data_IF_702084676174
#
_entry.id   IF_702084676174
#
_cell.length_a   1.000
_cell.length_b   1.000
_cell.length_c   1.000
_cell.angle_alpha   90.00
_cell.angle_beta   90.00
_cell.angle_gamma   90.00
#
_symmetry.space_group_name_H-M   'P 1'
#
loop_
_entity.id
_entity.type
_entity.pdbx_description
1 polymer ?
#
# COMPACT_ATOMS: atom_id res chain seq x y z
N UNK A 1 17.73 -1.22 -10.07
CA UNK A 1 18.42 0.32 -11.08
C UNK A 1 19.66 0.63 -10.45
N UNK A 2 20.61 0.41 -11.12
CA UNK A 2 21.67 1.40 -10.26
C UNK A 2 21.33 2.51 -10.58
N UNK A 3 21.00 3.63 -9.87
CA UNK A 3 20.87 4.73 -9.81
C UNK A 3 21.34 5.64 -10.02
N UNK A 4 21.86 6.72 -11.17
CA UNK A 4 22.58 7.72 -11.77
C UNK A 4 21.50 8.65 -11.17
N UNK A 5 22.09 9.48 -10.46
CA UNK A 5 21.63 10.96 -10.09
C UNK A 5 21.74 11.56 -11.49
N UNK A 6 21.07 12.22 -11.77
CA UNK A 6 21.34 13.61 -12.57
C UNK A 6 22.49 14.48 -12.17
N UNK A 7 22.99 14.94 -13.26
CA UNK A 7 24.13 15.73 -13.09
C UNK A 7 23.47 17.67 -12.86
N UNK A 8 23.04 17.79 -11.72
CA UNK A 8 22.29 19.00 -11.66
C UNK A 8 23.38 20.10 -11.78
N UNK A 9 25.08 19.80 -11.79
CA UNK A 9 25.68 21.00 -11.91
C UNK A 9 25.67 21.39 -13.64
N UNK A 10 25.74 20.60 -14.32
CA UNK A 10 25.46 20.86 -15.37
C UNK A 10 23.61 21.27 -16.08
N UNK A 11 23.21 20.73 -15.46
CA UNK A 11 21.86 21.16 -15.47
C UNK A 11 21.88 22.39 -15.43
N UNK A 12 22.35 22.86 -14.19
CA UNK A 12 22.05 24.87 -13.94
C UNK A 12 23.12 25.59 -14.13
N UNK A 13 24.24 25.08 -15.20
CA UNK A 13 25.01 26.19 -16.52
C UNK A 13 24.48 25.98 -17.41
N UNK A 14 23.28 24.90 -18.09
CA UNK A 14 22.32 24.94 -18.94
C UNK A 14 21.28 25.87 -19.09
N UNK A 15 20.13 25.87 -17.40
CA UNK A 15 19.09 26.79 -17.07
C UNK A 15 19.89 28.27 -17.01
N UNK A 16 21.31 28.75 -16.58
CA UNK A 16 22.10 30.24 -17.32
C UNK A 16 22.18 30.52 -18.43
N UNK A 17 22.55 29.37 -19.12
CA UNK A 17 22.45 29.69 -20.71
C UNK A 17 21.45 30.57 -21.61
N UNK A 18 20.55 29.35 -20.95
CA UNK A 18 19.30 29.17 -21.96
C UNK A 18 17.97 29.63 -21.12
N UNK A 19 17.45 30.02 -20.04
CA UNK A 19 17.05 31.02 -18.97
C UNK A 19 15.64 29.62 -19.14
N UNK A 20 15.90 28.45 -18.50
CA UNK A 20 14.19 27.88 -18.72
C UNK A 20 14.40 27.88 -16.71
N UNK A 21 12.87 27.55 -16.66
CA UNK A 21 12.35 26.74 -15.59
C UNK A 21 12.86 25.27 -15.40
N UNK A 22 13.34 24.82 -13.94
CA UNK A 22 13.81 24.05 -13.70
C UNK A 22 12.84 23.45 -12.42
N UNK A 23 11.93 22.15 -13.35
CA UNK A 23 11.49 21.72 -12.54
C UNK A 23 12.15 19.87 -12.15
N UNK A 24 12.30 19.71 -10.80
CA UNK A 24 13.34 18.66 -10.15
C UNK A 24 12.10 17.56 -9.19
N UNK A 25 12.04 16.85 -10.34
CA UNK A 25 11.00 15.59 -9.39
C UNK A 25 11.90 14.32 -8.88
N UNK A 26 12.15 14.48 -7.57
CA UNK A 26 13.21 13.60 -6.80
C UNK A 26 12.05 11.82 -6.82
N UNK A 27 12.61 10.66 -7.45
CA UNK A 27 12.24 9.43 -7.65
C UNK A 27 12.58 8.65 -6.39
N UNK A 28 13.64 9.42 -5.34
CA UNK A 28 13.81 9.27 -4.31
C UNK A 28 13.01 9.26 -2.56
N UNK A 29 12.97 8.83 -1.90
CA UNK A 29 12.34 9.17 -0.77
C UNK A 29 13.12 10.45 0.43
N UNK A 30 12.05 11.20 0.60
CA UNK A 30 12.30 12.45 1.49
C UNK A 30 13.38 12.10 2.48
N UNK A 31 14.51 12.91 2.69
CA UNK A 31 15.80 11.96 3.62
C UNK A 31 16.72 10.98 2.60
N UNK A 32 16.77 10.65 1.98
CA UNK A 32 17.62 9.53 0.86
C UNK A 32 18.66 9.93 0.52
N UNK A 33 18.70 11.38 -0.42
CA UNK A 33 19.83 11.84 -0.84
C UNK A 33 20.10 12.78 -0.43
N UNK A 34 21.92 13.15 0.07
CA UNK A 34 22.90 14.00 0.93
C UNK A 34 22.70 14.00 2.26
N UNK A 35 23.88 14.55 2.63
CA UNK A 35 24.24 14.52 3.81
C UNK A 35 22.94 14.75 4.77
N UNK A 36 22.47 15.89 4.19
CA UNK A 36 21.39 16.45 5.26
C UNK A 36 20.09 15.48 5.05
N UNK A 37 19.53 15.39 4.13
CA UNK A 37 18.55 14.53 3.36
C UNK A 37 17.35 15.34 2.54
N UNK A 38 18.26 16.37 2.09
CA UNK A 38 17.62 17.67 0.99
C UNK A 38 17.58 17.34 -0.32
N UNK A 39 17.76 15.77 -0.66
CA UNK A 39 17.90 15.70 -1.86
C UNK A 39 18.94 15.59 -2.71
N UNK A 40 18.88 15.26 -3.95
CA UNK A 40 19.51 15.46 -5.66
C UNK A 40 20.78 16.38 -5.13
N UNK A 41 19.92 17.65 -5.05
CA UNK A 41 21.23 18.83 -4.63
C UNK A 41 22.21 18.98 -3.36
N UNK A 42 21.44 18.01 -2.50
CA UNK A 42 22.64 18.10 -1.40
C UNK A 42 23.49 17.37 -1.71
N UNK A 43 23.01 16.51 -2.30
CA UNK A 43 24.22 15.28 -2.95
C UNK A 43 25.33 15.93 -3.25
N UNK A 44 24.71 16.40 -4.39
CA UNK A 44 25.80 17.17 -5.45
C UNK A 44 26.92 18.22 -4.35
N UNK A 45 26.33 18.80 -3.46
CA UNK A 45 26.76 20.01 -2.85
C UNK A 45 28.17 18.71 -1.98
N UNK A 46 27.50 17.93 -1.22
CA UNK A 46 28.53 17.42 -0.66
C UNK A 46 29.61 16.72 -1.36
N UNK A 47 29.55 16.71 -2.41
CA UNK A 47 30.85 16.23 -3.14
C UNK A 47 31.57 17.29 -4.43
N UNK A 48 31.05 18.65 -3.38
CA UNK A 48 32.26 19.79 -3.58
C UNK A 48 31.25 20.77 -4.50
N UNK A 49 30.53 20.88 -4.88
CA UNK A 49 29.74 21.13 -6.11
C UNK A 49 28.62 22.68 -5.61
N UNK A 50 29.01 23.79 -6.66
CA UNK A 50 28.36 25.00 -6.12
C UNK A 50 26.77 24.43 -7.10
N UNK A 51 25.89 24.11 -5.78
CA UNK A 51 24.48 23.84 -6.43
C UNK A 51 23.70 23.93 -6.13
N UNK A 52 22.94 25.17 -5.09
CA UNK A 52 22.21 25.70 -4.29
C UNK A 52 20.77 25.14 -5.02
N UNK A 53 20.17 24.83 -4.05
CA UNK A 53 18.27 24.77 -3.69
C UNK A 53 17.54 25.56 -4.19
N UNK A 54 18.39 26.72 -4.06
CA UNK A 54 17.29 27.90 -4.47
C UNK A 54 17.52 28.34 -6.03
N UNK A 55 18.21 27.31 -6.64
CA UNK A 55 18.22 27.25 -8.47
C UNK A 55 17.04 26.42 -9.22
N UNK A 56 16.54 25.75 -8.14
CA UNK A 56 15.30 25.06 -8.29
C UNK A 56 14.02 26.11 -8.49
N UNK A 57 13.16 26.11 -9.69
CA UNK A 57 12.12 26.52 -9.78
C UNK A 57 10.96 26.13 -9.43
N UNK A 58 10.98 24.73 -9.11
CA UNK A 58 10.06 23.80 -8.46
C UNK A 58 10.79 22.26 -8.18
N UNK A 59 10.42 22.10 -7.11
CA UNK A 59 10.83 20.93 -6.55
C UNK A 59 9.43 19.85 -6.12
N UNK A 60 9.62 18.88 -7.03
CA UNK A 60 8.78 17.60 -6.10
C UNK A 60 9.29 16.47 -5.58
N UNK A 61 9.05 15.81 -4.40
CA UNK A 61 9.95 14.95 -4.27
C UNK A 61 8.72 14.09 -3.70
N UNK A 62 9.22 12.49 -3.45
CA UNK A 62 8.43 11.20 -3.20
C UNK A 62 8.53 11.26 -1.59
N UNK A 63 7.65 11.08 -1.11
CA UNK A 63 7.21 10.80 0.21
C UNK A 63 6.79 9.40 0.09
N UNK A 64 7.52 8.58 0.20
CA UNK A 64 7.70 7.04 0.74
C UNK A 64 7.62 6.65 1.80
N UNK A 65 6.44 6.50 2.45
CA UNK A 65 6.03 5.95 3.70
C UNK A 65 6.18 5.88 4.98
N UNK A 66 5.24 5.53 5.85
CA UNK A 66 5.26 5.91 7.24
C UNK A 66 6.16 6.71 8.04
N UNK A 67 5.82 7.84 8.19
CA UNK A 67 6.44 9.10 9.20
C UNK A 67 5.89 8.66 10.83
N UNK A 68 7.03 7.31 11.45
CA UNK A 68 6.21 7.54 12.95
C UNK A 68 6.73 8.66 13.98
N UNK A 69 6.44 9.60 14.11
CA UNK A 69 6.85 10.04 15.54
C UNK A 69 6.63 9.89 17.24
N UNK A 70 7.64 9.24 17.66
CA UNK A 70 7.49 9.22 18.92
C UNK A 70 8.51 10.02 19.37
N UNK A 71 7.54 11.28 20.27
CA UNK A 71 8.59 11.69 21.24
C UNK A 71 9.29 12.77 19.83
N UNK A 72 10.82 12.90 19.97
CA UNK A 72 11.99 13.62 19.74
C UNK A 72 12.35 12.66 18.43
N UNK A 73 11.80 11.49 18.04
CA UNK A 73 12.60 10.64 17.52
C UNK A 73 11.75 10.60 16.25
N UNK A 74 12.15 10.05 14.98
CA UNK A 74 11.87 9.99 13.62
C UNK A 74 12.22 8.85 13.21
N UNK A 75 11.53 7.42 12.90
CA UNK A 75 11.38 6.66 12.22
C UNK A 75 11.34 6.37 11.27
N UNK A 76 11.78 6.15 9.36
CA UNK A 76 11.42 5.81 8.55
C UNK A 76 11.77 4.58 8.18
N UNK A 77 10.61 3.70 7.25
CA UNK A 77 11.26 2.16 6.34
C UNK A 77 10.73 2.81 5.28
N UNK A 78 11.33 2.55 4.18
CA UNK A 78 10.84 2.92 2.95
C UNK A 78 10.33 1.38 1.98
N UNK A 79 9.33 1.53 1.31
CA UNK A 79 9.19 1.39 -0.39
C UNK A 79 8.52 2.47 -1.18
N UNK A 80 9.29 2.25 -2.31
CA UNK A 80 8.86 3.64 -3.07
C UNK A 80 7.83 3.80 -3.38
N UNK A 81 7.63 4.87 -3.54
CA UNK A 81 6.16 5.62 -4.86
C UNK A 81 5.38 6.37 -3.53
N UNK A 82 4.97 7.13 -3.63
CA UNK A 82 4.47 8.71 -4.40
C UNK A 82 5.00 9.99 -4.35
N UNK A 83 4.45 10.75 -5.25
CA UNK A 83 4.72 12.06 -5.30
C UNK A 83 3.36 12.63 -4.62
N UNK A 84 3.68 13.66 -3.80
CA UNK A 84 2.76 14.69 -3.41
C UNK A 84 3.27 16.54 -3.58
N UNK A 85 2.92 16.97 -4.67
CA UNK A 85 4.02 17.76 -5.14
C UNK A 85 3.50 18.85 -3.76
N UNK A 86 5.10 19.47 -3.20
CA UNK A 86 5.26 20.60 -2.20
C UNK A 86 5.53 21.49 -3.04
N UNK A 87 5.37 22.81 -3.51
CA UNK A 87 5.90 23.89 -3.36
C UNK A 87 6.82 24.66 -2.65
N UNK A 88 8.00 25.09 -2.33
CA UNK A 88 9.19 25.38 -1.63
C UNK A 88 9.65 26.57 -2.78
N UNK A 89 9.49 27.60 -1.74
CA UNK A 89 9.62 29.17 -2.77
C UNK A 89 10.86 29.40 -1.03
N UNK A 90 12.08 30.33 -1.52
CA UNK A 90 13.22 30.40 -1.02
C UNK A 90 13.65 29.38 0.03
N UNK A 91 13.51 28.22 0.02
CA UNK A 91 13.48 27.22 1.16
C UNK A 91 12.66 27.17 2.46
N UNK A 92 11.25 27.27 2.12
CA UNK A 92 10.33 27.52 2.94
C UNK A 92 8.88 27.18 2.02
N UNK A 93 8.21 26.14 2.93
CA UNK A 93 7.22 25.53 2.36
C UNK A 93 6.00 26.33 2.49
N UNK A 94 4.96 26.77 1.53
CA UNK A 94 3.93 27.22 1.51
C UNK A 94 2.78 27.17 0.76
N UNK A 95 1.68 27.04 1.52
CA UNK A 95 0.76 26.51 0.87
C UNK A 95 -0.30 28.35 0.18
N UNK A 96 -1.22 28.00 -0.77
CA UNK A 96 -1.00 28.99 -1.15
C UNK A 96 -3.41 29.15 -1.22
N UNK A 97 -3.35 30.21 -0.07
CA UNK A 97 -4.87 29.93 0.15
C UNK A 97 -5.20 31.14 -0.46
N UNK A 98 -6.61 31.10 -1.00
CA UNK A 98 -7.47 32.14 -1.97
C UNK A 98 -8.49 32.65 -0.84
N UNK A 99 -8.52 33.71 -0.22
CA UNK A 99 -9.36 34.30 0.44
C UNK A 99 -10.23 35.14 -0.45
N UNK A 100 -11.65 34.98 -0.68
CA UNK A 100 -11.98 35.79 -1.57
C UNK A 100 -13.09 36.63 -0.63
N UNK A 101 -12.32 37.98 -0.36
CA UNK A 101 -12.58 39.09 0.49
C UNK A 101 -13.87 39.69 -0.45
N UNK A 102 -14.93 40.29 -0.04
CA UNK A 102 -16.56 41.28 -0.66
C UNK A 102 -15.50 42.41 -0.74
N UNK A 103 -15.08 43.34 -2.12
CA UNK A 103 -14.91 44.44 -2.98
C UNK A 103 -14.02 44.27 -3.68
N UNK A 104 -14.04 42.98 -4.54
CA UNK A 104 -12.83 43.19 -6.02
C UNK A 104 -11.31 43.31 -6.21
N UNK A 105 -10.97 42.85 -5.19
CA UNK A 105 -9.64 42.52 -4.97
C UNK A 105 -9.14 41.42 -4.91
N UNK A 106 -8.44 40.80 -5.28
CA UNK A 106 -7.62 39.48 -5.05
C UNK A 106 -6.38 40.16 -4.13
N UNK A 107 -6.47 39.37 -2.89
CA UNK A 107 -5.22 39.75 -2.48
C UNK A 107 -4.53 38.20 -1.72
N UNK A 108 -3.74 37.88 -2.28
CA UNK A 108 -3.01 36.63 -2.41
C UNK A 108 -1.88 36.81 -0.96
N UNK A 109 -2.27 36.24 0.34
CA UNK A 109 -1.09 36.29 1.06
C UNK A 109 -0.29 35.08 1.26
N UNK A 110 0.62 34.91 1.38
CA UNK A 110 1.79 33.83 1.22
C UNK A 110 1.93 33.72 2.98
N UNK A 111 1.36 32.37 3.36
CA UNK A 111 1.65 32.13 4.59
C UNK A 111 2.90 31.10 4.49
N UNK A 112 3.78 31.32 5.32
CA UNK A 112 4.98 30.55 5.86
C UNK A 112 4.24 29.45 6.22
N UNK A 113 4.61 28.57 5.80
CA UNK A 113 4.67 26.96 6.32
C UNK A 113 6.09 27.04 6.95
N UNK A 114 6.03 27.41 8.16
CA UNK A 114 7.21 27.27 9.08
C UNK A 114 6.26 25.91 9.71
N UNK A 115 6.90 24.51 9.89
CA UNK A 115 6.17 23.66 10.17
C UNK A 115 5.67 23.44 11.70
N UNK A 116 4.26 23.79 11.33
CA UNK A 116 3.72 24.04 12.59
C UNK A 116 3.13 22.79 13.07
N UNK A 117 3.46 22.66 14.15
CA UNK A 117 3.39 20.98 14.87
C UNK A 117 1.86 20.75 14.67
N UNK A 118 0.58 21.66 14.89
CA UNK A 118 -0.14 21.66 14.22
C UNK A 118 -0.83 20.90 12.77
N UNK A 119 -0.04 21.28 11.91
CA UNK A 119 -0.39 20.86 10.47
C UNK A 119 -0.10 19.48 10.14
N UNK A 120 1.42 19.65 10.55
CA UNK A 120 1.42 18.14 10.81
C UNK A 120 1.05 16.92 11.87
N UNK A 121 0.51 17.76 12.80
CA UNK A 121 -1.06 17.01 13.73
C UNK A 121 -1.98 16.89 12.78
N UNK A 122 -2.07 18.42 11.78
CA UNK A 122 -3.73 17.90 11.19
C UNK A 122 -3.60 16.87 10.18
N UNK A 123 -2.66 16.68 9.47
CA UNK A 123 -2.38 15.93 8.30
C UNK A 123 -2.43 14.43 8.62
N UNK A 124 -1.57 14.44 9.97
CA UNK A 124 -1.72 12.77 10.65
C UNK A 124 -2.70 12.81 11.67
N UNK A 125 -3.49 13.41 12.19
CA UNK A 125 -5.21 12.98 12.54
C UNK A 125 -6.05 12.90 11.45
N UNK A 126 -6.08 14.12 10.23
CA UNK A 126 -7.10 13.49 8.96
C UNK A 126 -6.64 12.09 8.45
N UNK A 127 -5.63 11.51 8.69
CA UNK A 127 -4.84 10.30 7.78
C UNK A 127 -5.39 9.19 9.31
N UNK A 128 -4.98 9.46 10.43
CA UNK A 128 -5.64 8.51 11.84
C UNK A 128 -7.30 8.48 11.51
N UNK A 129 -7.98 9.00 11.27
CA UNK A 129 -9.46 9.60 11.37
C UNK A 129 -9.82 8.68 9.86
N UNK A 130 -9.25 8.40 8.67
CA UNK A 130 -9.43 7.97 7.86
C UNK A 130 -8.82 6.32 7.97
N UNK A 131 -7.85 5.87 8.47
CA UNK A 131 -7.41 4.92 8.66
C UNK A 131 -8.63 3.94 10.00
N UNK A 132 -8.90 4.59 11.02
CA UNK A 132 -9.78 4.37 11.85
C UNK A 132 -11.02 3.84 10.95
N UNK A 133 -12.09 4.79 10.69
CA UNK A 133 -12.83 4.93 9.43
C UNK A 133 -12.67 3.42 8.32
N UNK A 134 -11.82 3.48 7.85
CA UNK A 134 -11.10 2.41 6.79
C UNK A 134 -11.41 0.85 8.04
N UNK A 135 -11.04 0.81 8.68
CA UNK A 135 -10.52 -0.61 10.00
C UNK A 135 -12.06 -0.42 10.51
N UNK A 136 -13.07 0.63 10.39
CA UNK A 136 -14.26 0.50 11.02
C UNK A 136 -15.33 0.13 9.84
N UNK A 137 -14.99 -0.01 8.53
CA UNK A 137 -15.82 -0.34 7.28
C UNK A 137 -15.94 -1.14 7.51
N UNK A 138 -15.76 -2.37 7.98
CA UNK A 138 -16.09 -4.03 7.75
C UNK A 138 -16.55 -4.68 8.95
N UNK A 139 -16.97 -4.92 9.58
CA UNK A 139 -17.57 -5.61 11.07
C UNK A 139 -17.31 -6.83 10.79
N UNK A 140 -17.36 -7.44 9.56
CA UNK A 140 -17.19 -9.16 9.71
C UNK A 140 -15.69 -9.22 9.90
N UNK A 141 -14.50 -8.30 9.59
CA UNK A 141 -13.42 -8.15 9.79
C UNK A 141 -12.92 -7.90 11.08
N UNK A 142 -13.71 -7.44 11.45
CA UNK A 142 -13.93 -6.93 13.41
C UNK A 142 -14.74 -8.33 14.12
N UNK A 143 -15.53 -8.83 13.82
CA UNK A 143 -15.72 -9.86 14.27
C UNK A 143 -15.08 -11.41 13.85
N UNK A 144 -14.24 -11.45 13.36
CA UNK A 144 -13.63 -12.31 12.30
C UNK A 144 -11.93 -12.43 13.55
N UNK A 145 -11.26 -10.75 13.40
CA UNK A 145 -9.85 -10.46 13.68
C UNK A 145 -9.37 -10.06 15.05
N UNK A 146 -11.15 -9.83 15.64
CA UNK A 146 -10.92 -8.42 16.72
C UNK A 146 -10.91 -7.27 16.10
N UNK A 147 -9.90 -6.57 17.16
CA UNK A 147 -9.38 -4.68 16.51
C UNK A 147 -8.79 -5.10 15.31
N UNK A 148 -9.32 -4.18 14.10
CA UNK A 148 -8.84 -4.00 13.00
C UNK A 148 -8.11 -3.11 13.33
N UNK A 149 -7.00 -2.47 12.02
CA UNK A 149 -6.36 -1.58 11.75
C UNK A 149 -6.13 -1.34 10.28
N UNK A 150 -6.51 -0.30 9.83
CA UNK A 150 -6.13 0.02 8.84
C UNK A 150 -4.75 0.98 8.10
N UNK A 151 -4.31 1.17 6.98
CA UNK A 151 -3.34 1.93 6.77
C UNK A 151 -3.55 2.33 6.02
N UNK A 152 -3.04 3.97 4.93
CA UNK A 152 -3.58 4.91 4.17
C UNK A 152 -2.17 4.71 3.68
N UNK A 153 -1.71 4.39 2.24
CA UNK A 153 -0.42 4.31 1.41
C UNK A 153 -0.71 5.25 0.07
N UNK A 154 0.48 5.49 -0.30
CA UNK A 154 0.53 6.52 -1.84
C UNK A 154 -0.09 6.12 -2.85
N UNK A 155 -0.30 4.33 -2.88
CA UNK A 155 -0.14 3.59 -4.26
C UNK A 155 -1.07 2.88 -3.47
N UNK A 156 -2.06 1.96 -4.55
CA UNK A 156 -2.62 0.65 -4.52
C UNK A 156 -1.69 -0.63 -5.06
N UNK A 157 -1.10 -0.02 -5.84
CA UNK A 157 0.10 -1.19 -6.26
C UNK A 157 1.16 -1.45 -5.33
N UNK A 158 1.89 -0.63 -4.96
CA UNK A 158 2.78 -0.70 -4.22
C UNK A 158 2.43 -1.05 -3.17
N UNK A 159 1.25 -0.75 -2.36
CA UNK A 159 0.15 -1.15 -1.36
C UNK A 159 -0.33 -2.96 -1.40
N UNK A 160 -0.54 -3.14 -2.48
CA UNK A 160 -0.87 -4.37 -2.60
C UNK A 160 0.14 -5.29 -2.45
N UNK A 161 0.99 -5.09 -3.37
CA UNK A 161 2.15 -5.63 -4.14
C UNK A 161 2.89 -6.11 -2.77
N UNK A 162 3.24 -4.84 -2.11
CA UNK A 162 4.48 -5.07 -0.81
C UNK A 162 3.71 -5.60 0.55
N UNK A 163 2.40 -5.35 0.66
CA UNK A 163 1.58 -6.13 1.88
C UNK A 163 1.40 -7.60 1.37
N UNK A 164 1.10 -8.09 0.12
CA UNK A 164 1.21 -9.47 -0.26
C UNK A 164 2.05 -10.15 -0.37
N UNK A 165 3.43 -9.56 -0.97
CA UNK A 165 4.88 -10.34 -0.55
C UNK A 165 5.13 -10.13 0.96
N UNK A 166 4.70 -9.30 1.62
CA UNK A 166 5.49 -9.56 2.91
C UNK A 166 4.57 -10.77 3.54
N UNK A 167 3.62 -10.96 3.77
CA UNK A 167 2.67 -12.14 3.95
C UNK A 167 3.44 -13.03 3.52
N UNK A 168 3.84 -13.33 2.09
CA UNK A 168 4.62 -14.36 1.09
C UNK A 168 5.44 -15.02 1.48
N UNK A 169 6.24 -14.11 2.77
CA UNK A 169 7.86 -14.43 3.49
C UNK A 169 7.02 -15.78 3.75
N UNK A 170 8.02 -16.87 4.19
CA UNK A 170 7.66 -18.41 4.72
C UNK A 170 7.91 -17.49 6.49
N UNK A 171 7.06 -18.28 6.97
CA UNK A 171 7.03 -18.40 8.65
C UNK A 171 8.06 -19.00 8.85
N UNK A 172 8.77 -18.26 10.36
CA UNK A 172 10.25 -19.01 11.05
C UNK A 172 9.86 -20.00 11.92
N UNK A 173 8.87 -21.38 11.47
CA UNK A 173 8.57 -22.16 11.71
C UNK A 173 8.75 -23.10 11.35
N UNK A 174 9.87 -24.27 12.03
CA UNK A 174 10.59 -25.85 11.34
C UNK A 174 9.29 -26.37 11.19
N UNK A 175 9.34 -27.36 9.89
CA UNK A 175 8.76 -28.36 9.14
C UNK A 175 7.10 -27.42 8.81
N UNK A 176 7.04 -26.31 8.62
CA UNK A 176 5.47 -25.64 7.96
C UNK A 176 6.17 -24.97 6.38
N UNK A 177 5.36 -25.22 5.69
CA UNK A 177 6.04 -25.09 4.34
C UNK A 177 4.97 -23.51 3.90
N UNK A 178 5.30 -22.22 3.17
CA UNK A 178 4.69 -21.66 3.06
C UNK A 178 4.22 -21.63 1.59
N UNK A 179 3.00 -21.83 1.42
CA UNK A 179 2.35 -21.77 -0.36
C UNK A 179 1.38 -20.83 -0.33
N UNK A 180 2.36 -20.23 -1.37
CA UNK A 180 1.89 -19.32 -2.03
C UNK A 180 0.66 -19.04 -3.62
N UNK A 181 -0.68 -19.11 -3.47
CA UNK A 181 -1.15 -19.62 -4.48
C UNK A 181 -1.71 -18.15 -5.12
N UNK A 182 -1.85 -18.17 -6.33
CA UNK A 182 -1.80 -16.93 -7.21
C UNK A 182 -2.88 -17.26 -8.34
N UNK A 183 -3.73 -16.53 -8.41
CA UNK A 183 -4.81 -16.72 -9.55
C UNK A 183 -3.73 -16.87 -11.16
N UNK A 184 -4.30 -17.38 -12.09
CA UNK A 184 -3.80 -17.34 -13.22
C UNK A 184 -3.62 -15.87 -14.08
N UNK A 185 -5.14 -15.64 -13.70
CA UNK A 185 -5.13 -13.79 -13.88
C UNK A 185 -4.65 -12.32 -13.21
N UNK A 186 -3.70 -13.10 -12.10
CA UNK A 186 -3.35 -12.18 -11.27
C UNK A 186 -2.73 -10.78 -11.47
N UNK A 187 -2.58 -9.58 -11.60
CA UNK A 187 -1.66 -8.34 -11.74
C UNK A 187 -0.87 -8.52 -11.74
N UNK A 188 0.06 -8.24 -12.69
CA UNK A 188 1.54 -8.47 -12.93
C UNK A 188 2.03 -7.62 -11.89
N UNK A 189 1.74 -6.51 -11.14
CA UNK A 189 2.71 -6.43 -10.05
C UNK A 189 2.40 -7.04 -9.10
N UNK A 190 2.11 -7.69 -8.68
CA UNK A 190 2.17 -8.85 -7.90
C UNK A 190 2.42 -10.05 -7.82
N UNK A 191 2.99 -10.32 -9.12
CA UNK A 191 3.76 -11.45 -9.48
C UNK A 191 5.04 -11.03 -8.99
N UNK A 192 5.24 -9.80 -9.85
CA UNK A 192 6.73 -9.29 -9.48
C UNK A 192 7.12 -8.45 -8.06
N UNK A 193 5.95 -8.59 -7.15
CA UNK A 193 6.11 -8.33 -6.02
C UNK A 193 6.67 -9.76 -5.14
N UNK A 194 6.07 -10.72 -5.39
CA UNK A 194 6.03 -12.07 -4.77
C UNK A 194 7.55 -12.22 -5.55
N UNK A 195 7.70 -12.23 -6.23
CA UNK A 195 9.03 -12.70 -6.79
C UNK A 195 10.17 -12.01 -6.33
N UNK A 196 10.49 -10.22 -6.01
CA UNK A 196 10.91 -9.78 -5.06
C UNK A 196 11.33 -10.58 -4.45
N UNK A 197 10.56 -10.56 -3.54
CA UNK A 197 9.99 -11.43 -2.11
C UNK A 197 10.95 -12.36 -2.03
N UNK A 198 11.69 -13.07 -2.53
CA UNK A 198 12.20 -14.45 -2.85
C UNK A 198 13.34 -14.43 -1.91
N UNK A 199 12.94 -14.75 -0.62
CA UNK A 199 14.12 -15.15 0.37
C UNK A 199 14.20 -16.34 0.85
N UNK A 200 13.59 -17.31 0.65
CA UNK A 200 13.37 -19.02 1.00
C UNK A 200 13.02 -20.08 0.21
N UNK A 201 13.77 -21.46 0.68
CA UNK A 201 13.62 -22.54 -0.21
C UNK A 201 12.14 -23.40 0.34
N UNK A 202 11.76 -22.58 1.46
CA UNK A 202 10.49 -23.53 2.09
C UNK A 202 9.10 -22.70 1.22
N UNK A 203 9.39 -21.99 0.68
CA UNK A 203 8.43 -21.00 -0.40
C UNK A 203 8.19 -21.85 -1.49
N UNK A 204 6.57 -22.46 -1.63
CA UNK A 204 5.94 -22.51 -2.65
C UNK A 204 5.21 -22.21 -3.52
N UNK A 205 5.04 -21.63 -5.23
CA UNK A 205 4.36 -21.03 -5.20
C UNK A 205 3.48 -21.61 -6.60
N UNK A 206 2.25 -21.32 -6.37
CA UNK A 206 1.64 -22.52 -7.63
C UNK A 206 0.27 -21.50 -8.11
N UNK A 207 -0.05 -22.13 -9.20
CA UNK A 207 -1.15 -21.17 -10.11
C UNK A 207 -2.89 -22.09 -9.60
N UNK A 208 -3.45 -21.10 -9.63
CA UNK A 208 -5.14 -21.69 -10.04
C UNK A 208 -5.88 -20.96 -10.92
N UNK A 209 -6.93 -21.70 -11.46
CA UNK A 209 -7.56 -20.91 -12.80
C UNK A 209 -8.78 -20.42 -12.16
N UNK A 210 -9.02 -21.46 -11.27
CA UNK A 210 -10.54 -21.26 -10.31
C UNK A 210 -10.29 -21.86 -9.32
N UNK A 211 -11.65 -21.02 -8.09
CA UNK A 211 -11.26 -21.27 -6.92
C UNK A 211 -11.69 -22.38 -6.20
N UNK A 212 -12.39 -23.13 -6.67
CA UNK A 212 -12.61 -24.90 -6.88
C UNK A 212 -11.71 -25.58 -6.69
N UNK A 213 -10.40 -25.17 -7.58
CA UNK A 213 -9.11 -25.94 -7.65
C UNK A 213 -8.26 -25.61 -6.18
N UNK A 214 -8.20 -24.85 -5.46
CA UNK A 214 -7.89 -24.97 -3.88
C UNK A 214 -7.57 -25.73 -3.28
N UNK A 215 -8.74 -26.31 -2.74
CA UNK A 215 -8.72 -27.29 -2.27
C UNK A 215 -8.09 -28.67 -2.65
N UNK A 216 -8.09 -28.46 -4.08
CA UNK A 216 -7.39 -29.58 -4.58
C UNK A 216 -5.98 -29.49 -4.33
N UNK A 217 -5.18 -28.48 -4.67
CA UNK A 217 -3.90 -28.29 -4.70
C UNK A 217 -3.22 -28.37 -3.17
N UNK A 218 -3.81 -27.73 -2.27
CA UNK A 218 -3.70 -27.93 -1.09
C UNK A 218 -3.37 -29.36 -0.72
N UNK A 219 -4.50 -30.57 -0.73
CA UNK A 219 -4.86 -31.84 -0.35
C UNK A 219 -3.39 -32.63 -1.04
N UNK A 220 -3.29 -31.79 -2.44
CA UNK A 220 -1.96 -32.38 -3.37
C UNK A 220 -0.51 -32.32 -2.98
N UNK A 221 -0.54 -30.57 -2.42
CA UNK A 221 1.21 -30.25 -2.20
C UNK A 221 1.12 -31.27 -0.46
N UNK A 222 0.34 -31.48 0.70
CA UNK A 222 0.45 -32.35 1.70
C UNK A 222 0.83 -34.19 1.34
N UNK A 223 0.37 -34.29 0.29
CA UNK A 223 0.56 -36.00 0.01
C UNK A 223 1.57 -35.28 -0.53
N UNK A 224 2.45 -34.78 -1.10
CA UNK A 224 3.48 -34.74 -1.57
C UNK A 224 4.89 -34.58 -0.17
N UNK A 225 4.75 -33.91 0.40
CA UNK A 225 5.84 -32.71 0.89
C UNK A 225 5.68 -34.03 2.40
N UNK A 226 4.83 -33.82 2.70
CA UNK A 226 4.08 -34.49 4.15
C UNK A 226 4.20 -33.35 5.47
N UNK A 227 4.39 -32.46 4.61
CA UNK A 227 4.61 -31.07 5.62
C UNK A 227 3.41 -30.45 6.20
N UNK A 228 3.19 -29.90 7.02
CA UNK A 228 2.37 -28.65 7.15
C UNK A 228 2.12 -27.77 6.40
N UNK A 229 1.09 -27.03 5.79
CA UNK A 229 1.21 -26.34 4.69
C UNK A 229 0.73 -24.68 5.86
N UNK A 230 1.40 -23.79 5.31
CA UNK A 230 0.92 -22.21 5.71
C UNK A 230 0.23 -21.56 3.99
N UNK A 231 -1.20 -21.49 4.09
CA UNK A 231 -1.54 -21.30 3.02
C UNK A 231 -1.28 -18.97 2.22
N UNK A 232 -0.52 -18.77 1.53
CA UNK A 232 -1.09 -17.07 1.59
C UNK A 232 -1.54 -17.48 0.41
N UNK A 233 -3.04 -16.51 0.08
CA UNK A 233 -3.40 -16.55 -0.93
C UNK A 233 -4.22 -15.14 -1.93
N UNK A 234 -4.06 -15.00 -3.05
CA UNK A 234 -4.54 -13.72 -3.43
C UNK A 234 -5.57 -13.68 -4.44
N UNK A 235 -6.74 -12.94 -3.78
CA UNK A 235 -7.83 -13.13 -4.62
C UNK A 235 -7.80 -11.18 -5.36
N UNK A 236 -8.26 -11.29 -6.54
CA UNK A 236 -8.96 -10.05 -7.11
C UNK A 236 -10.97 -10.27 -6.50
N UNK A 237 -11.20 -9.36 -5.62
CA UNK A 237 -12.29 -9.64 -4.89
C UNK A 237 -13.77 -9.04 -5.72
N UNK A 238 -13.05 -8.88 -6.88
CA UNK A 238 -14.51 -8.70 -7.68
C UNK A 238 -13.50 -8.43 -8.93
N UNK A 239 -13.67 -9.55 -9.86
CA UNK A 239 -12.60 -9.55 -11.28
C UNK A 239 -13.20 -8.59 -12.28
N UNK A 240 -11.92 -7.75 -12.69
CA UNK A 240 -11.95 -6.57 -13.17
C UNK A 240 -12.64 -6.39 -14.74
N UNK A 241 -12.23 -8.06 -15.14
CA UNK A 241 -12.65 -8.03 -16.46
C UNK A 241 -14.40 -8.68 -16.87
N UNK A 242 -15.18 -9.18 -15.64
CA UNK A 242 -16.44 -9.63 -15.52
C UNK A 242 -17.25 -9.20 -14.78
N UNK A 243 -16.75 -8.62 -13.73
CA UNK A 243 -17.18 -7.90 -12.57
C UNK A 243 -17.98 -8.85 -12.11
N UNK A 244 -17.92 -9.96 -11.85
CA UNK A 244 -18.30 -11.02 -10.85
C UNK A 244 -17.30 -11.15 -9.67
N UNK A 245 -17.83 -11.05 -8.61
CA UNK A 245 -17.31 -11.47 -7.39
C UNK A 245 -17.46 -12.37 -6.97
N UNK A 246 -15.88 -12.47 -5.95
CA UNK A 246 -15.48 -13.93 -5.49
C UNK A 246 -16.56 -14.48 -4.68
N UNK A 247 -16.28 -15.93 -4.57
CA UNK A 247 -17.40 -16.78 -4.13
C UNK A 247 -16.57 -17.60 -2.63
N UNK A 248 -16.42 -15.98 -1.78
CA UNK A 248 -15.71 -16.16 -0.54
C UNK A 248 -16.27 -17.31 0.29
N UNK A 249 -17.52 -17.20 0.54
CA UNK A 249 -18.02 -18.28 1.85
C UNK A 249 -17.51 -19.79 1.39
N UNK A 250 -17.63 -20.06 0.11
CA UNK A 250 -17.51 -21.26 -0.67
C UNK A 250 -15.26 -21.53 -0.37
N UNK A 251 -14.86 -20.85 -0.70
CA UNK A 251 -13.68 -21.41 -0.25
C UNK A 251 -13.28 -21.08 1.04
N UNK A 252 -13.55 -20.41 2.03
CA UNK A 252 -13.72 -20.25 3.61
C UNK A 252 -14.18 -21.50 3.98
N UNK A 253 -15.21 -22.35 3.73
CA UNK A 253 -15.95 -23.48 4.31
C UNK A 253 -15.04 -24.68 3.55
N UNK A 254 -14.39 -24.58 2.50
CA UNK A 254 -13.35 -25.42 1.63
C UNK A 254 -11.89 -25.54 2.77
N UNK A 255 -11.53 -24.51 3.15
CA UNK A 255 -10.50 -24.22 3.75
C UNK A 255 -10.75 -24.64 5.38
N UNK A 256 -12.23 -24.63 5.90
CA UNK A 256 -12.36 -25.39 7.31
C UNK A 256 -12.48 -26.50 7.51
N UNK A 257 -12.77 -27.31 6.19
CA UNK A 257 -12.57 -28.87 6.22
C UNK A 257 -11.52 -29.25 6.00
N UNK A 258 -10.28 -28.40 5.87
CA UNK A 258 -8.84 -29.31 6.10
C UNK A 258 -8.21 -29.62 7.11
N UNK A 259 -7.76 -30.76 7.43
CA UNK A 259 -7.10 -30.80 8.75
C UNK A 259 -5.93 -30.27 9.40
N UNK A 260 -5.61 -30.07 10.42
CA UNK A 260 -4.73 -29.19 11.27
C UNK A 260 -3.26 -29.95 10.49
N UNK A 261 -3.11 -30.70 10.59
CA UNK A 261 -1.90 -31.56 9.75
C UNK A 261 -1.67 -30.87 8.31
N UNK A 262 -2.50 -31.03 7.41
CA UNK A 262 -3.15 -30.58 5.83
C UNK A 262 -2.30 -28.93 6.07
N UNK A 263 -3.43 -28.34 7.09
CA UNK A 263 -3.17 -26.85 7.21
C UNK A 263 -2.97 -26.48 8.72
N UNK A 264 -1.55 -25.59 8.28
CA UNK A 264 -1.48 -25.20 9.79
C UNK A 264 -2.28 -23.27 9.64
N UNK A 265 -2.57 -23.10 9.23
CA UNK A 265 -2.98 -21.64 9.06
C UNK A 265 -2.54 -21.08 7.53
N UNK A 266 -3.88 -19.98 7.16
CA UNK A 266 -4.32 -19.18 5.88
C UNK A 266 -3.74 -18.00 6.23
N UNK A 267 -3.27 -16.93 5.12
CA UNK A 267 -3.33 -15.46 5.49
C UNK A 267 -4.41 -15.83 3.83
N UNK A 268 -5.62 -15.11 3.64
CA UNK A 268 -6.22 -14.54 2.50
C UNK A 268 -6.18 -13.51 2.15
N UNK A 269 -5.78 -12.74 0.88
CA UNK A 269 -5.53 -11.58 1.19
C UNK A 269 -6.35 -11.12 -0.51
N UNK A 270 -7.56 -10.10 0.02
CA UNK A 270 -8.52 -9.46 -0.98
C UNK A 270 -8.45 -8.46 -1.42
N UNK A 271 -8.25 -8.38 -2.96
CA UNK A 271 -7.85 -7.15 -3.41
C UNK A 271 -9.03 -6.27 -3.83
N UNK A 272 -9.46 -5.23 -3.25
CA UNK A 272 -10.85 -4.71 -3.08
C UNK A 272 -11.06 -3.62 -4.23
N UNK A 273 -10.07 -3.63 -4.97
CA UNK A 273 -9.78 -2.27 -6.14
C UNK A 273 -10.95 -2.24 -6.87
N UNK A 274 -11.77 -2.83 -7.34
CA UNK A 274 -12.72 -3.36 -8.15
C UNK A 274 -14.30 -3.21 -7.45
N UNK A 275 -14.07 -3.48 -6.40
CA UNK A 275 -15.34 -3.42 -5.35
C UNK A 275 -15.94 -1.64 -4.87
N UNK A 276 -13.97 -1.40 -4.03
CA UNK A 276 -15.34 -0.07 -3.36
C UNK A 276 -15.28 1.10 -4.36
N UNK A 277 -16.03 1.55 -3.85
CA UNK A 277 -17.05 3.04 -4.77
C UNK A 277 -17.94 2.53 -5.93
N UNK A 278 -18.17 0.82 -5.67
CA UNK A 278 -18.91 0.43 -6.82
C UNK A 278 -20.11 -0.69 -6.02
N UNK A 279 -19.80 -1.81 -5.38
CA UNK A 279 -20.56 -2.49 -4.86
C UNK A 279 -20.56 -2.42 -3.43
N UNK A 280 -21.99 -3.19 -3.20
CA UNK A 280 -22.52 -3.26 -1.52
C UNK A 280 -23.44 -1.89 -0.96
N UNK A 281 -23.94 -2.20 0.01
CA UNK A 281 -24.45 -0.93 0.60
C UNK A 281 -23.82 0.06 0.48
N UNK A 282 -24.37 1.69 -0.05
CA UNK A 282 -23.57 2.80 0.15
C UNK A 282 -22.10 2.52 -0.96
N UNK A 283 -21.99 1.16 -1.61
CA UNK A 283 -21.13 1.49 -2.21
C UNK A 283 -19.52 1.03 -1.64
N UNK A 284 -19.65 0.36 -0.58
CA UNK A 284 -18.63 0.64 0.70
C UNK A 284 -17.68 -0.54 0.23
N UNK A 285 -17.61 -1.75 -0.85
CA UNK A 285 -16.98 -2.34 -1.16
C UNK A 285 -17.35 -4.49 -1.04
N UNK A 286 -16.37 -4.82 -1.63
CA UNK A 286 -16.67 -6.24 -1.70
C UNK A 286 -17.45 -6.90 -0.27
N UNK A 287 -16.49 -6.90 1.00
CA UNK A 287 -16.65 -7.44 2.16
C UNK A 287 -17.64 -7.05 2.46
N UNK A 288 -18.13 -5.58 2.32
CA UNK A 288 -19.84 -5.05 2.73
C UNK A 288 -20.87 -5.62 1.86
N UNK A 289 -20.51 -6.05 0.93
CA UNK A 289 -21.73 -6.37 -0.21
C UNK A 289 -22.01 -7.67 0.46
N UNK A 290 -21.09 -8.65 0.58
CA UNK A 290 -21.07 -9.95 1.66
C UNK A 290 -21.57 -10.34 2.83
N UNK A 291 -21.10 -9.25 3.79
CA UNK A 291 -21.85 -9.18 5.00
C UNK A 291 -23.62 -8.31 4.75
N UNK A 292 -23.83 -7.93 3.55
CA UNK A 292 -25.47 -7.82 3.12
C UNK A 292 -26.16 -9.12 3.10
N UNK A 293 -25.13 -10.10 2.16
CA UNK A 293 -25.66 -11.22 2.02
C UNK A 293 -26.00 -11.99 2.80
N UNK A 294 -25.07 -12.25 3.99
CA UNK A 294 -24.62 -13.26 4.55
C UNK A 294 -24.77 -12.82 6.27
N UNK A 295 -24.62 -11.68 6.44
CA UNK A 295 -24.33 -10.65 7.64
C UNK A 295 -23.18 -11.13 8.44
N UNK A 296 -22.70 -10.25 9.01
CA UNK A 296 -21.37 -9.35 9.61
C UNK A 296 -21.13 -10.51 10.21
N UNK A 297 -20.81 -11.72 10.79
CA UNK A 297 -20.74 -13.44 11.07
C UNK A 297 -19.85 -13.89 10.13
N UNK A 298 -20.12 -14.02 8.93
CA UNK A 298 -20.44 -14.73 7.71
C UNK A 298 -18.76 -15.46 7.71
N UNK A 299 -17.63 -14.93 8.03
CA UNK A 299 -16.36 -15.49 8.32
C UNK A 299 -16.27 -16.63 9.36
N UNK A 300 -16.40 -15.62 10.30
CA UNK A 300 -16.25 -16.47 11.55
C UNK A 300 -17.23 -18.00 11.62
N UNK A 301 -18.20 -18.03 10.83
CA UNK A 301 -19.59 -19.09 10.49
C UNK A 301 -18.75 -19.77 9.50
N UNK A 302 -18.71 -19.49 8.73
CA UNK A 302 -17.87 -19.96 7.25
C UNK A 302 -16.40 -20.86 7.74
N UNK A 303 -15.72 -20.27 8.75
CA UNK A 303 -14.64 -21.40 8.90
C UNK A 303 -14.71 -21.96 10.33
N UNK A 304 -15.45 -21.61 10.97
CA UNK A 304 -15.61 -22.34 12.46
C UNK A 304 -14.66 -22.46 13.53
N UNK A 305 -14.09 -23.94 13.51
CA UNK A 305 -13.06 -23.51 14.62
C UNK A 305 -11.83 -23.17 14.21
N UNK A 306 -11.58 -23.25 12.74
CA UNK A 306 -10.78 -22.11 11.97
C UNK A 306 -10.27 -21.14 11.78
N UNK A 307 -11.36 -20.41 12.32
CA UNK A 307 -10.89 -18.51 12.50
C UNK A 307 -10.08 -17.98 12.81
N UNK A 308 -9.95 -18.80 14.14
CA UNK A 308 -8.38 -18.28 14.73
C UNK A 308 -6.48 -18.19 13.68
N UNK A 309 -7.09 -19.49 13.36
CA UNK A 309 -5.58 -19.55 12.37
C UNK A 309 -5.68 -19.50 10.84
N UNK A 310 -6.28 -18.23 10.43
CA UNK A 310 -7.08 -17.62 9.51
C UNK A 310 -7.48 -16.06 9.58
N UNK A 311 -5.82 -15.58 8.53
CA UNK A 311 -6.11 -14.14 8.55
C UNK A 311 -7.04 -14.08 7.32
N UNK A 312 -7.09 -12.14 7.47
CA UNK A 312 -8.50 -12.04 6.26
C UNK A 312 -7.59 -10.55 6.05
N UNK A 313 -6.88 -10.28 5.15
CA UNK A 313 -6.36 -8.43 4.57
C UNK A 313 -7.48 -8.34 2.93
N UNK A 314 -7.83 -6.99 3.34
CA UNK A 314 -8.45 -6.43 2.22
C UNK A 314 -7.71 -5.31 2.22
N UNK A 315 -6.97 -5.11 0.93
CA UNK A 315 -6.24 -4.10 0.09
C UNK A 315 -6.64 -3.28 -0.62
N UNK A 316 -6.74 -2.22 -1.36
CA UNK A 316 -7.86 -1.84 -2.14
C UNK A 316 -7.04 -0.16 -2.56
N UNK A 317 -7.54 0.43 -3.81
CA UNK A 317 -7.14 1.90 -4.54
C UNK A 317 -8.38 2.77 -4.54
N UNK A 318 -8.01 4.09 -3.65
CA UNK A 318 -8.33 5.29 -3.60
C UNK A 318 -8.94 5.47 -5.25
N UNK A 319 -7.97 5.25 -6.32
CA UNK A 319 -8.12 6.23 -7.32
C UNK A 319 -9.20 5.33 -8.40
N UNK A 320 -9.67 3.92 -8.25
CA UNK A 320 -10.44 3.00 -8.36
C UNK A 320 -11.87 3.40 -8.24
N UNK A 321 -11.85 3.90 -7.30
CA UNK A 321 -13.03 4.40 -6.03
C UNK A 321 -13.58 5.56 -6.05
N UNK A 322 -12.66 6.27 -6.17
CA UNK A 322 -12.91 8.17 -6.20
C UNK A 322 -11.89 9.12 -6.66
N UNK A 323 -11.38 8.05 -7.60
CA UNK A 323 -10.27 8.68 -8.89
C UNK A 323 -9.06 9.73 -7.85
N UNK A 324 -8.96 9.67 -6.77
CA UNK A 324 -7.42 9.99 -5.82
C UNK A 324 -6.14 9.14 -5.57
N UNK A 325 -5.46 9.47 -6.02
CA UNK A 325 -4.19 8.75 -5.84
C UNK A 325 -4.27 8.49 -4.34
N UNK A 326 -3.56 6.64 -4.17
CA UNK A 326 -3.47 6.35 -2.90
C UNK A 326 -4.03 4.49 -3.05
N UNK A 327 -3.52 3.96 -1.89
CA UNK A 327 -3.48 2.64 -1.75
C UNK A 327 -4.16 2.53 -0.31
N UNK A 328 -4.71 1.15 0.15
CA UNK A 328 -4.82 1.15 1.30
C UNK A 328 -5.12 -0.50 1.67
N UNK A 329 -4.66 -0.89 3.19
CA UNK A 329 -4.55 -2.12 3.18
C UNK A 329 -5.44 -2.20 4.65
#
# INVERSE_FOLDING_TARGET
MDGTTGSIPAILVLKKVYGFKLLVDEAHPFLSLGSTGRGSFNYWQDLGYHCSLKEADMMACMFSNQLAVEGRKIALHGSEKLSTAVITVDGELYERVKDFAHGGRVCSRLSAVGFHPQVLAAGSSALKRLEQRLADLYPSLARHSGRCRAMVCGDAEGTIGSSFAARAITPRTKHVQNLVLLASSVPHFVHKAVDMARESSSRHEMHFDTIQEVPKLLAQKYKRSKHSTHLTIYFEAVDSRTGTSLALVALLRAIARLSTTELAGACIFLDDRNGLGKIGPGKLGYLNHMEQLHGEDFIVAALGPRSSSVQVLVAGSWYNAFGHQGGYV
#
